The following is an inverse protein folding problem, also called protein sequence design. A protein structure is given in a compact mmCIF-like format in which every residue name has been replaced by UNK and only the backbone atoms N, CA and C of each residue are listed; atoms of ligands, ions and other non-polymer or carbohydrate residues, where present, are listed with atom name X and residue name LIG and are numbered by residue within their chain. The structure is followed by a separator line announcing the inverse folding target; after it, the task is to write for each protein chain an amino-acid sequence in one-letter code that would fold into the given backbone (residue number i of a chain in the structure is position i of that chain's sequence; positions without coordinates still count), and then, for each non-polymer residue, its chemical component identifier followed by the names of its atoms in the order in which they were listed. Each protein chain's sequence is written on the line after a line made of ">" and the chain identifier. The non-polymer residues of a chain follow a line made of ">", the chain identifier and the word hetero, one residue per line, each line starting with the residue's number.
data_IF_887556750415
#
_entry.id   IF_887556750415
#
_cell.length_a   1.000
_cell.length_b   1.000
_cell.length_c   1.000
_cell.angle_alpha   90.00
_cell.angle_beta   90.00
_cell.angle_gamma   90.00
#
_symmetry.space_group_name_H-M   'P 1'
#
loop_
_entity.id
_entity.type
_entity.pdbx_description
1 polymer ?
#
# COMPACT_ATOMS: atom_id res chain seq x y z
N UNK A 1 -1.48 1.50 14.87
CA UNK A 1 -1.03 0.13 14.59
C UNK A 1 -2.12 -0.15 13.32
N UNK A 2 -1.98 -1.23 12.74
CA UNK A 2 -2.69 -1.68 11.58
C UNK A 2 -3.36 -2.91 11.55
N UNK A 3 -4.55 -2.78 11.89
CA UNK A 3 -5.71 -4.09 12.25
C UNK A 3 -5.70 -5.19 10.81
N UNK A 4 -5.16 -4.24 9.91
CA UNK A 4 -5.73 -5.16 8.16
C UNK A 4 -6.53 -4.81 7.42
N UNK A 5 -6.73 -5.32 6.35
CA UNK A 5 -7.62 -4.79 4.93
C UNK A 5 -8.28 -5.70 5.24
N UNK A 6 -9.55 -5.59 4.55
CA UNK A 6 -10.96 -6.88 4.32
C UNK A 6 -11.69 -5.87 2.85
N UNK A 7 -12.09 -6.96 2.14
CA UNK A 7 -12.82 -6.45 0.77
C UNK A 7 -14.22 -6.03 1.48
N UNK A 8 -15.05 -5.03 0.83
CA UNK A 8 -15.82 -4.05 1.02
C UNK A 8 -16.74 -4.52 -0.45
N UNK A 9 -18.01 -4.42 -0.20
CA UNK A 9 -18.93 -4.29 -1.46
C UNK A 9 -19.02 -2.70 -2.18
N UNK A 10 -18.63 -1.91 -1.11
CA UNK A 10 -19.13 -0.69 -1.44
C UNK A 10 -17.75 0.72 -1.46
N UNK A 11 -17.68 1.30 -2.48
CA UNK A 11 -16.64 2.22 -2.33
C UNK A 11 -16.66 3.48 -0.89
N UNK A 12 -17.82 3.15 -0.37
CA UNK A 12 -18.31 4.18 1.08
C UNK A 12 -19.59 4.06 1.72
N UNK A 13 -19.64 4.42 2.95
CA UNK A 13 -20.72 4.34 4.07
C UNK A 13 -20.41 3.63 5.30
N UNK A 14 -20.98 4.56 6.12
CA UNK A 14 -20.37 4.31 7.20
C UNK A 14 -20.79 3.04 8.00
N UNK A 15 -22.06 2.22 7.86
CA UNK A 15 -21.78 0.87 7.91
C UNK A 15 -21.11 0.22 7.48
N UNK A 16 -20.66 -0.08 6.05
CA UNK A 16 -19.62 -0.68 4.91
C UNK A 16 -18.40 -0.43 6.27
N UNK A 17 -18.03 0.75 6.58
CA UNK A 17 -16.54 0.73 7.31
C UNK A 17 -16.74 -0.07 8.33
N UNK A 18 -18.35 0.31 9.09
CA UNK A 18 -18.54 -0.55 11.08
C UNK A 18 -18.19 -1.73 10.76
N UNK A 19 -18.49 -2.55 9.93
CA UNK A 19 -18.80 -4.06 9.43
C UNK A 19 -17.14 -4.35 9.51
N UNK A 20 -16.60 -3.84 8.42
CA UNK A 20 -14.87 -4.22 8.25
C UNK A 20 -14.20 -4.19 9.54
N UNK A 21 -14.60 -3.33 10.63
CA UNK A 21 -14.24 -2.83 11.74
C UNK A 21 -14.14 -3.77 12.82
N UNK A 22 -15.58 -4.42 12.33
CA UNK A 22 -16.04 -5.31 13.36
C UNK A 22 -15.56 -6.72 13.27
N UNK A 23 -15.03 -7.20 11.67
CA UNK A 23 -14.26 -7.95 11.23
C UNK A 23 -13.30 -8.24 11.68
N UNK A 24 -12.14 -7.01 12.02
CA UNK A 24 -10.83 -6.89 11.68
C UNK A 24 -10.48 -7.08 13.17
N UNK A 25 -11.83 -6.57 13.91
CA UNK A 25 -11.52 -6.38 15.60
C UNK A 25 -11.78 -7.75 15.99
N UNK A 26 -12.44 -8.47 15.48
CA UNK A 26 -12.86 -9.96 15.99
C UNK A 26 -11.58 -10.88 15.37
N UNK A 27 -10.86 -10.57 14.19
CA UNK A 27 -9.50 -11.15 13.93
C UNK A 27 -8.50 -11.32 14.77
N UNK A 28 -8.45 -9.91 14.84
CA UNK A 28 -7.16 -9.44 15.84
C UNK A 28 -7.34 -10.11 17.22
N UNK A 29 -8.64 -10.34 17.81
CA UNK A 29 -8.75 -11.19 18.82
C UNK A 29 -8.24 -12.36 18.90
N UNK A 30 -8.50 -13.29 18.10
CA UNK A 30 -8.04 -14.43 17.94
C UNK A 30 -6.67 -14.53 17.50
N UNK A 31 -6.37 -13.49 16.67
CA UNK A 31 -5.00 -13.76 16.72
C UNK A 31 -4.00 -13.34 17.54
N UNK A 32 -4.45 -12.42 18.57
CA UNK A 32 -3.82 -11.99 19.82
C UNK A 32 -4.08 -13.13 20.50
N UNK A 33 -5.21 -13.86 20.84
CA UNK A 33 -4.84 -15.77 21.71
C UNK A 33 -4.63 -16.56 21.11
N UNK A 34 -3.92 -16.17 19.99
CA UNK A 34 -2.78 -17.25 19.33
C UNK A 34 -0.95 -16.41 19.80
N UNK A 35 -0.78 -15.19 20.06
CA UNK A 35 0.45 -14.37 20.73
C UNK A 35 0.38 -14.00 19.60
N UNK A 36 -0.49 -13.55 18.47
CA UNK A 36 0.36 -12.30 17.44
C UNK A 36 0.34 -11.20 18.31
N UNK A 37 1.38 -10.07 17.79
CA UNK A 37 0.84 -8.92 18.00
C UNK A 37 0.48 -7.90 16.80
N UNK A 38 -0.06 -7.03 16.84
CA UNK A 38 -0.89 -6.41 15.65
C UNK A 38 0.62 -5.71 15.34
N UNK A 39 0.66 -5.60 13.98
CA UNK A 39 1.91 -4.14 13.90
C UNK A 39 1.89 -3.02 14.12
N UNK A 40 2.50 -2.23 13.93
CA UNK A 40 2.84 -1.17 14.43
C UNK A 40 3.50 -0.32 12.33
N UNK A 41 2.97 0.47 12.11
CA UNK A 41 3.06 1.15 10.74
C UNK A 41 3.26 2.50 11.05
N UNK A 42 3.99 3.33 9.86
CA UNK A 42 3.97 4.78 9.63
C UNK A 42 3.34 4.94 8.71
N UNK A 43 2.62 6.34 8.40
CA UNK A 43 1.35 6.59 7.65
C UNK A 43 2.32 7.84 6.90
N UNK A 44 2.62 8.00 5.88
CA UNK A 44 2.82 9.08 5.31
C UNK A 44 1.59 9.56 4.04
N UNK A 45 0.98 10.53 3.99
CA UNK A 45 -0.32 10.97 4.02
C UNK A 45 0.55 12.87 2.88
N UNK A 46 -0.20 12.51 1.78
CA UNK A 46 0.28 13.68 1.14
C UNK A 46 -1.12 13.84 -0.12
N UNK A 47 -1.02 14.55 -1.07
CA UNK A 47 -2.01 15.02 -1.87
C UNK A 47 -1.70 14.19 -3.02
N UNK A 48 -0.59 13.26 -3.52
CA UNK A 48 -0.64 12.07 -4.01
C UNK A 48 -0.86 10.63 -3.89
N UNK A 49 -1.37 10.54 -2.52
CA UNK A 49 -1.99 9.59 -1.55
C UNK A 49 -1.25 9.10 -0.03
N UNK A 50 -1.52 8.13 0.09
CA UNK A 50 -1.28 7.24 1.42
C UNK A 50 -0.54 5.82 1.44
N UNK A 51 0.86 6.42 1.76
CA UNK A 51 1.75 5.07 2.24
C UNK A 51 1.69 4.70 3.62
N UNK A 52 1.58 3.43 3.62
CA UNK A 52 1.93 2.47 5.16
C UNK A 52 3.51 1.86 4.90
N UNK A 53 3.91 2.24 5.93
CA UNK A 53 5.51 1.57 6.11
C UNK A 53 5.54 1.00 7.31
N UNK A 54 6.83 -0.02 7.03
CA UNK A 54 7.41 -0.37 8.17
C UNK A 54 8.12 0.51 8.93
N UNK A 55 7.80 0.68 10.09
CA UNK A 55 8.69 1.88 10.74
C UNK A 55 10.40 2.07 11.51
N UNK A 56 10.42 0.46 11.05
CA UNK A 56 11.65 0.08 11.10
C UNK A 56 12.50 0.56 10.07
N UNK A 57 12.38 -0.16 9.20
CA UNK A 57 13.38 -0.47 7.99
C UNK A 57 12.77 1.05 6.95
N UNK A 58 11.80 1.26 7.22
CA UNK A 58 11.10 2.33 6.07
C UNK A 58 10.62 1.89 4.74
N UNK A 59 10.66 0.78 4.65
CA UNK A 59 10.05 -0.11 3.57
C UNK A 59 8.60 -0.07 3.61
N UNK A 60 8.17 0.46 2.19
CA UNK A 60 6.73 0.64 1.84
C UNK A 60 5.73 -0.80 1.56
N UNK A 61 5.00 -0.73 2.54
CA UNK A 61 3.83 -2.12 2.13
C UNK A 61 2.64 -2.45 1.49
N UNK A 62 2.18 -0.79 1.53
CA UNK A 62 1.20 -0.59 0.81
C UNK A 62 1.38 0.84 0.25
N UNK A 63 0.75 0.92 -1.00
CA UNK A 63 0.38 2.55 -1.28
C UNK A 63 -0.68 3.18 -2.12
N UNK A 64 -1.72 3.63 -1.08
CA UNK A 64 -2.89 3.90 -1.71
C UNK A 64 -2.83 5.42 -2.34
N UNK A 65 -2.77 5.25 -3.63
CA UNK A 65 -2.96 6.52 -5.00
C UNK A 65 -4.22 7.05 -4.06
N UNK A 66 -4.05 8.48 -4.16
CA UNK A 66 -5.23 9.05 -3.29
C UNK A 66 -6.30 8.84 -4.26
N UNK A 67 -6.21 9.15 -5.72
CA UNK A 67 -7.56 9.37 -6.66
C UNK A 67 -8.32 7.93 -6.66
N UNK A 68 -7.70 6.89 -5.65
CA UNK A 68 -8.50 5.37 -5.81
C UNK A 68 -8.87 4.87 -4.63
N UNK A 69 -8.48 6.31 -3.46
CA UNK A 69 -9.37 6.29 -1.84
C UNK A 69 -10.26 6.97 -2.02
N UNK A 70 -11.76 6.23 -1.63
CA UNK A 70 -13.62 6.50 -2.19
C UNK A 70 -13.60 7.00 -1.04
N UNK A 71 -13.37 6.71 -0.07
CA UNK A 71 -13.74 7.28 1.86
C UNK A 71 -12.44 7.28 2.71
N UNK A 72 -12.78 7.77 3.97
CA UNK A 72 -12.13 7.58 5.05
C UNK A 72 -13.25 8.11 5.90
N UNK A 73 -13.16 7.68 6.99
CA UNK A 73 -13.69 7.77 8.21
C UNK A 73 -13.05 7.43 9.93
N UNK A 74 -13.61 8.30 10.65
CA UNK A 74 -13.20 8.17 12.03
C UNK A 74 -14.21 7.05 12.83
N UNK A 75 -14.44 6.02 13.87
CA UNK A 75 -14.97 6.01 14.43
C UNK A 75 -15.52 6.57 15.48
N UNK A 76 -16.94 6.87 15.77
CA UNK A 76 -17.40 7.99 16.25
C UNK A 76 -18.00 6.99 17.79
N UNK A 77 -17.59 5.73 18.27
CA UNK A 77 -17.83 5.01 19.13
C UNK A 77 -16.49 4.93 19.82
N UNK A 78 -15.60 4.30 18.95
CA UNK A 78 -14.02 4.18 19.21
C UNK A 78 -12.61 5.32 18.57
N UNK A 79 -12.88 6.52 19.30
CA UNK A 79 -12.15 7.29 18.85
C UNK A 79 -10.82 6.84 18.34
N UNK A 80 -10.03 5.81 18.54
CA UNK A 80 -8.88 5.11 18.24
C UNK A 80 -8.62 4.58 16.52
N UNK A 81 -10.37 4.44 16.41
CA UNK A 81 -9.87 3.64 15.05
C UNK A 81 -10.23 4.48 13.98
N UNK A 82 -9.71 4.79 13.01
CA UNK A 82 -9.62 5.47 11.88
C UNK A 82 -9.68 4.39 10.62
N UNK A 83 -10.64 4.72 9.44
CA UNK A 83 -10.33 3.82 7.98
C UNK A 83 -10.28 4.80 6.69
N UNK A 84 -9.74 4.04 5.77
CA UNK A 84 -9.93 4.50 4.40
C UNK A 84 -10.44 2.80 3.65
N UNK A 85 -11.28 3.66 2.51
CA UNK A 85 -11.76 2.34 1.42
C UNK A 85 -11.01 3.09 0.17
N UNK A 86 -9.75 2.28 -0.29
CA UNK A 86 -8.97 2.12 -1.22
C UNK A 86 -9.47 1.36 -2.32
N UNK A 87 -9.55 1.55 -3.76
CA UNK A 87 -10.21 0.01 -5.24
C UNK A 87 -8.85 -0.27 -4.63
N UNK A 88 -8.40 -1.31 -4.84
CA UNK A 88 -7.25 -2.01 -5.69
C UNK A 88 -6.99 -2.35 -7.21
N UNK A 89 -5.42 -2.08 -6.93
CA UNK A 89 -4.80 -1.93 -8.68
C UNK A 89 -4.72 -3.46 -9.45
N UNK A 90 -4.93 -4.98 -8.34
CA UNK A 90 -4.79 -5.54 -9.44
C UNK A 90 -6.14 -6.60 -9.49
N UNK A 91 -6.95 -6.45 -8.11
CA UNK A 91 -7.81 -7.22 -8.51
C UNK A 91 -9.59 -6.00 -8.64
N UNK A 92 -9.12 -4.59 -8.50
CA UNK A 92 -10.38 -4.00 -9.22
C UNK A 92 -11.47 -4.11 -7.53
N UNK A 93 -11.01 -4.47 -6.59
CA UNK A 93 -12.29 -4.80 -5.53
C UNK A 93 -12.10 -3.36 -4.53
N UNK A 94 -12.74 -3.08 -4.04
CA UNK A 94 -12.64 -2.17 -2.98
C UNK A 94 -12.08 -2.90 -1.42
N UNK A 95 -10.63 -2.24 -1.02
CA UNK A 95 -10.61 -2.67 0.38
C UNK A 95 -10.20 -2.01 1.46
N UNK A 96 -10.69 -2.25 2.36
CA UNK A 96 -11.45 -1.21 3.92
C UNK A 96 -10.09 -1.10 4.48
N UNK A 97 -9.21 -0.54 4.97
CA UNK A 97 -7.80 -0.67 5.61
C UNK A 97 -8.24 0.23 6.85
N UNK A 98 -7.85 -0.75 8.48
CA UNK A 98 -8.49 -0.43 9.34
C UNK A 98 -7.08 0.07 10.71
N UNK A 99 -7.42 0.39 11.12
CA UNK A 99 -5.79 1.33 12.31
C UNK A 99 -6.59 1.67 13.23
N UNK A 100 -5.85 1.41 14.38
CA UNK A 100 -5.75 2.06 15.77
C UNK A 100 -4.64 2.37 16.29
N UNK A 101 -4.81 4.04 16.65
CA UNK A 101 -3.99 5.10 16.79
C UNK A 101 -4.80 5.14 18.34
N UNK A 102 -3.33 5.79 19.44
CA UNK A 102 -4.16 6.02 20.99
C UNK A 102 -4.48 7.34 20.98
N UNK A 103 -3.93 8.21 19.87
CA UNK A 103 -4.93 9.68 20.16
C UNK A 103 -5.19 10.44 18.55
N UNK A 104 -4.47 10.02 17.33
CA UNK A 104 -4.88 11.21 16.32
C UNK A 104 -5.41 10.71 15.47
N UNK A 105 -6.57 9.69 15.44
CA UNK A 105 -7.62 8.72 14.59
C UNK A 105 -8.32 10.18 13.81
N UNK A 106 -8.76 10.75 14.45
CA UNK A 106 -9.66 12.13 14.07
C UNK A 106 -8.80 13.38 12.98
N UNK A 107 -7.59 13.25 13.64
CA UNK A 107 -6.41 14.71 13.24
C UNK A 107 -6.18 13.29 11.59
N UNK A 108 -5.83 12.13 11.50
CA UNK A 108 -5.44 11.32 10.63
C UNK A 108 -6.73 11.12 9.81
N UNK A 109 -7.48 11.40 9.52
CA UNK A 109 -8.89 11.43 9.06
C UNK A 109 -8.93 12.85 8.58
N UNK A 110 -8.79 13.75 9.20
CA UNK A 110 -8.86 15.43 8.85
C UNK A 110 -7.86 15.63 7.75
N UNK A 111 -6.41 14.83 7.64
CA UNK A 111 -5.91 15.11 7.10
C UNK A 111 -5.60 14.24 5.92
N UNK A 112 -6.38 13.25 5.56
CA UNK A 112 -6.58 12.98 4.55
C UNK A 112 -7.65 13.47 3.86
N UNK A 113 -8.86 13.87 4.25
CA UNK A 113 -9.96 14.93 3.84
C UNK A 113 -9.26 16.14 3.12
N UNK A 114 -8.27 16.78 3.60
CA UNK A 114 -7.69 17.98 3.45
C UNK A 114 -6.45 17.71 2.25
N UNK A 115 -5.88 16.37 2.27
CA UNK A 115 -5.23 15.74 0.89
C UNK A 115 -6.32 15.52 -0.66
N UNK A 116 -7.30 15.15 -0.05
CA UNK A 116 -8.19 15.05 -0.77
C UNK A 116 -8.63 16.65 -1.57
N UNK A 117 -9.04 17.59 -0.75
CA UNK A 117 -9.20 18.84 -1.14
C UNK A 117 -8.30 19.74 -2.29
N UNK A 118 -7.37 19.45 -1.29
CA UNK A 118 -5.88 20.13 -2.46
C UNK A 118 -5.23 19.28 -3.67
N UNK A 119 -5.84 18.21 -3.91
CA UNK A 119 -5.21 17.37 -4.83
C UNK A 119 -6.51 18.02 -6.00
N UNK A 120 -7.77 17.64 -5.38
CA UNK A 120 -9.03 17.93 -6.32
C UNK A 120 -8.89 19.58 -6.98
N UNK A 121 -8.35 20.37 -6.23
CA UNK A 121 -8.22 21.81 -6.51
C UNK A 121 -6.81 21.57 -7.75
N UNK A 122 -5.46 20.88 -7.18
CA UNK A 122 -4.90 20.93 -8.11
C UNK A 122 -5.29 20.03 -9.26
N UNK A 123 -6.26 19.47 -9.22
CA UNK A 123 -6.91 18.32 -10.52
C UNK A 123 -7.19 19.67 -11.32
N UNK A 124 -8.13 20.55 -11.42
CA UNK A 124 -8.78 21.70 -11.70
C UNK A 124 -7.91 22.69 -12.40
N UNK A 125 -6.92 22.86 -11.83
CA UNK A 125 -5.60 23.92 -12.19
C UNK A 125 -5.04 23.31 -13.16
N UNK A 126 -4.85 21.90 -13.29
CA UNK A 126 -4.00 21.45 -14.58
C UNK A 126 -4.35 20.96 -15.77
N UNK A 127 -6.10 21.05 -15.30
CA UNK A 127 -6.98 20.25 -16.72
C UNK A 127 -6.39 18.81 -16.49
N UNK A 128 -6.64 18.65 -15.52
CA UNK A 128 -6.17 16.73 -15.11
C UNK A 128 -5.31 16.02 -15.48
N UNK A 129 -3.81 17.14 -16.05
CA UNK A 129 -2.49 16.44 -16.78
C UNK A 129 -1.66 15.97 -16.06
N UNK A 130 -1.58 16.43 -15.10
CA UNK A 130 -0.81 15.95 -13.49
C UNK A 130 -0.99 14.89 -13.32
N UNK A 131 -1.76 14.29 -13.10
CA UNK A 131 -2.23 12.84 -12.63
C UNK A 131 -2.27 12.05 -13.69
N UNK A 132 -2.16 12.25 -15.13
CA UNK A 132 -2.05 10.91 -16.08
C UNK A 132 -0.32 11.15 -16.23
N UNK A 133 0.15 12.10 -16.32
CA UNK A 133 1.36 11.90 -16.42
C UNK A 133 2.41 11.37 -15.05
N UNK A 134 1.56 11.44 -14.14
CA UNK A 134 2.26 10.57 -12.72
C UNK A 134 2.39 9.23 -13.06
N UNK A 135 0.79 8.58 -13.78
CA UNK A 135 0.10 7.57 -13.79
C UNK A 135 1.21 6.71 -14.60
N UNK A 136 1.80 7.73 -15.53
CA UNK A 136 2.57 7.08 -16.31
C UNK A 136 4.06 7.11 -16.27
N UNK A 137 4.29 7.84 -15.02
CA UNK A 137 5.87 8.02 -14.38
C UNK A 137 5.42 6.71 -13.83
N UNK A 138 4.68 6.27 -12.87
CA UNK A 138 4.71 5.22 -11.98
C UNK A 138 4.93 4.07 -12.70
N UNK A 139 4.14 3.84 -14.13
CA UNK A 139 4.00 2.68 -14.58
C UNK A 139 5.80 2.41 -15.18
N UNK A 140 6.27 3.32 -15.69
CA UNK A 140 7.26 3.43 -16.30
C UNK A 140 8.47 3.06 -15.12
N UNK A 141 8.60 3.82 -14.28
CA UNK A 141 9.40 3.13 -12.86
C UNK A 141 8.84 1.66 -12.37
N UNK A 142 7.89 1.34 -12.40
CA UNK A 142 7.79 -0.39 -11.78
C UNK A 142 8.09 -1.06 -13.20
N UNK A 143 8.44 -0.16 -14.69
CA UNK A 143 8.86 -1.30 -15.66
C UNK A 143 10.44 -1.44 -15.45
N UNK A 144 10.94 -0.54 -14.99
CA UNK A 144 12.54 -0.14 -15.16
C UNK A 144 12.64 -1.60 -14.03
N UNK A 145 12.54 -1.19 -12.91
CA UNK A 145 12.80 -2.28 -11.53
C UNK A 145 12.32 -3.22 -12.04
N UNK A 146 11.35 -3.72 -12.73
CA UNK A 146 11.05 -5.43 -13.06
C UNK A 146 12.33 -5.38 -14.28
N UNK A 147 12.80 -4.97 -15.24
CA UNK A 147 13.50 -5.08 -15.89
C UNK A 147 15.15 -5.03 -15.67
N UNK A 148 15.53 -4.08 -14.24
CA UNK A 148 16.92 -4.13 -13.68
C UNK A 148 16.59 -5.45 -13.23
N UNK A 149 15.53 -5.81 -12.52
CA UNK A 149 15.85 -7.08 -11.48
C UNK A 149 16.13 -8.38 -12.77
N UNK A 150 15.39 -8.56 -13.68
CA UNK A 150 15.53 -9.41 -14.78
C UNK A 150 16.66 -9.77 -15.11
N UNK A 151 17.34 -8.17 -15.49
CA UNK A 151 18.89 -7.85 -15.99
C UNK A 151 19.77 -8.78 -15.02
N UNK A 152 19.58 -8.35 -14.06
CA UNK A 152 20.55 -9.38 -12.79
C UNK A 152 20.58 -10.20 -12.53
N UNK A 153 19.30 -10.55 -13.13
CA UNK A 153 19.18 -12.77 -12.87
C UNK A 153 19.46 -13.31 -14.38
N UNK A 154 19.90 -12.34 -15.21
CA UNK A 154 19.87 -13.03 -16.74
C UNK A 154 21.92 -12.52 -16.66
N UNK A 155 22.03 -11.71 -15.92
CA UNK A 155 23.33 -11.94 -15.86
C UNK A 155 24.30 -12.59 -14.92
N UNK A 156 23.51 -12.66 -13.45
CA UNK A 156 23.66 -13.82 -12.96
C UNK A 156 24.44 -15.66 -13.77
N UNK A 157 22.96 -15.53 -14.54
CA UNK A 157 22.85 -16.96 -15.21
C UNK A 157 24.33 -16.96 -16.59
N UNK A 158 24.57 -16.50 -16.75
CA UNK A 158 25.64 -15.80 -18.20
C UNK A 158 27.09 -16.25 -17.06
N UNK A 159 26.94 -15.52 -16.24
CA UNK A 159 28.34 -15.87 -15.50
C UNK A 159 28.55 -17.62 -15.10
N UNK A 160 27.22 -17.90 -14.85
CA UNK A 160 27.34 -19.44 -14.31
C UNK A 160 27.49 -20.75 -15.04
N UNK A 161 27.08 -20.24 -16.57
CA UNK A 161 27.15 -21.07 -17.89
C UNK A 161 28.55 -20.51 -18.08
N UNK A 162 29.34 -19.64 -17.96
CA UNK A 162 30.99 -19.19 -18.56
C UNK A 162 31.62 -20.06 -17.77
N UNK A 163 31.30 -19.83 -15.87
CA UNK A 163 32.11 -20.47 -15.47
C UNK A 163 32.06 -21.61 -15.87
N UNK A 164 30.95 -22.81 -15.62
CA UNK A 164 30.70 -24.29 -16.29
C UNK A 164 31.71 -24.61 -17.55
N UNK A 165 31.70 -23.72 -18.50
CA UNK A 165 32.09 -23.55 -20.14
C UNK A 165 34.11 -24.08 -19.81
N UNK A 166 33.98 -22.93 -18.98
CA UNK A 166 35.93 -22.94 -18.35
C UNK A 166 35.97 -24.51 -17.50
N UNK A 167 35.35 -24.57 -17.02
CA UNK A 167 35.66 -26.12 -15.90
C UNK A 167 35.60 -27.22 -16.92
N UNK A 168 34.87 -27.13 -18.08
CA UNK A 168 34.58 -28.18 -19.28
C UNK A 168 35.61 -28.05 -19.57
N UNK A 169 36.51 -26.76 -20.48
CA UNK A 169 37.65 -27.37 -21.15
C UNK A 169 39.06 -27.09 -20.95
N UNK A 170 39.11 -27.48 -18.96
CA UNK A 170 40.06 -27.36 -17.92
C UNK A 170 40.02 -29.25 -18.00
N UNK A 171 38.94 -29.60 -17.78
CA UNK A 171 38.77 -30.91 -18.32
C UNK A 171 38.89 -32.14 -19.07
N UNK A 172 38.64 -31.17 -20.07
CA UNK A 172 39.48 -31.57 -21.92
C UNK A 172 40.46 -31.67 -22.30
N UNK A 173 41.56 -31.15 -21.43
CA UNK A 173 42.61 -30.94 -22.06
C UNK A 173 43.72 -32.17 -21.24
N UNK A 174 44.62 -33.42 -22.20
CA UNK A 174 44.68 -34.28 -21.94
C UNK A 174 45.81 -34.28 -21.56
#
# INVERSE_FOLDING_TARGET
>A
QFLGSTEVEQPKGTEVVRDAVRKLKFARHIKKSEGQKTPKVELQISIYGVKILDPKTKEVQHNCQLHRISFCADDKTDKRIFTFICKDSESNKHLCYVFDSEKCAEEITLTIGQAFDLAYRKFLESGGKDVETRKQIAGLQKRIQELETENTELKNKVQDLENQLRITQVHASP
#
